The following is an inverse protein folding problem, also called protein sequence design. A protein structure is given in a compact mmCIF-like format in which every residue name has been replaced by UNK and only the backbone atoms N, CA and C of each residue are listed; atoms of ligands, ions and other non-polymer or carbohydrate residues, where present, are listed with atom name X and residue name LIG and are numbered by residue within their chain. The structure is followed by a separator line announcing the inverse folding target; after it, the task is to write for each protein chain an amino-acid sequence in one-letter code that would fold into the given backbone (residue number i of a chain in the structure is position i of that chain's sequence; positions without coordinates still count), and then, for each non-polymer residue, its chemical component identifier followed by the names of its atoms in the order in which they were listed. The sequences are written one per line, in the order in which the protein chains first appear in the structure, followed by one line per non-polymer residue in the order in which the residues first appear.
data_IF_405901473276
#
_entry.id   IF_405901473276
#
_cell.length_a   1.000
_cell.length_b   1.000
_cell.length_c   1.000
_cell.angle_alpha   90.00
_cell.angle_beta   90.00
_cell.angle_gamma   90.00
#
_symmetry.space_group_name_H-M   'P 1'
#
loop_
_entity.id
_entity.type
_entity.pdbx_description
1 polymer ?
#
# COMPACT_ATOMS: atom_id res chain seq x y z
N UNK A 1 30.99 1.79 -32.45
CA UNK A 1 31.54 1.07 -31.74
C UNK A 1 30.36 -0.29 -31.72
N UNK A 2 30.90 -1.58 -32.15
CA UNK A 2 29.75 -2.52 -31.73
C UNK A 2 29.73 -3.07 -30.47
N UNK A 3 28.46 -3.60 -29.72
CA UNK A 3 28.58 -3.86 -28.45
C UNK A 3 28.96 -5.10 -27.90
N UNK A 4 29.96 -4.52 -27.31
CA UNK A 4 30.52 -6.24 -26.55
C UNK A 4 29.82 -7.28 -25.91
N UNK A 5 29.80 -8.56 -26.59
CA UNK A 5 29.21 -9.88 -26.66
C UNK A 5 29.29 -10.99 -25.76
N UNK A 6 28.79 -11.50 -25.15
CA UNK A 6 29.28 -12.44 -24.13
C UNK A 6 29.63 -13.65 -24.93
N UNK A 7 29.62 -13.29 -26.19
CA UNK A 7 31.18 -14.66 -26.87
C UNK A 7 31.96 -13.49 -26.42
N UNK A 8 32.54 -12.80 -26.80
CA UNK A 8 33.96 -11.85 -26.62
C UNK A 8 34.75 -12.16 -25.58
N UNK A 9 33.34 -11.95 -24.72
CA UNK A 9 33.99 -12.23 -22.83
C UNK A 9 34.18 -13.51 -22.81
N UNK A 10 33.93 -15.02 -23.42
CA UNK A 10 33.81 -16.15 -23.88
C UNK A 10 35.11 -16.55 -24.17
N UNK A 11 35.41 -15.63 -25.17
CA UNK A 11 36.56 -15.58 -25.88
C UNK A 11 37.98 -15.14 -24.77
N UNK A 12 38.02 -14.17 -24.50
CA UNK A 12 38.57 -13.44 -23.74
C UNK A 12 39.48 -14.27 -22.42
N UNK A 13 38.26 -14.81 -21.99
CA UNK A 13 38.20 -15.61 -20.79
C UNK A 13 38.90 -17.05 -20.93
N UNK A 14 38.77 -17.50 -22.05
CA UNK A 14 39.22 -18.99 -22.74
C UNK A 14 38.39 -19.98 -22.03
N UNK A 15 37.17 -19.39 -22.14
CA UNK A 15 35.57 -20.42 -21.64
C UNK A 15 34.76 -20.54 -22.80
N UNK A 16 33.63 -21.27 -21.94
CA UNK A 16 32.46 -21.24 -22.73
C UNK A 16 31.54 -20.20 -22.62
N UNK A 17 30.70 -20.01 -23.46
CA UNK A 17 29.51 -18.70 -23.11
C UNK A 17 28.32 -18.91 -21.79
N UNK A 18 28.00 -20.29 -22.22
CA UNK A 18 27.52 -21.11 -20.93
C UNK A 18 28.34 -20.48 -19.22
N UNK A 19 29.78 -20.80 -19.58
CA UNK A 19 30.07 -20.52 -18.57
C UNK A 19 29.93 -19.26 -17.85
N UNK A 20 30.20 -18.17 -18.85
CA UNK A 20 30.31 -17.26 -18.43
C UNK A 20 28.58 -16.59 -18.20
N UNK A 21 28.01 -17.19 -18.69
CA UNK A 21 26.46 -17.23 -17.96
C UNK A 21 26.17 -17.72 -16.71
N UNK A 22 27.06 -18.91 -16.29
CA UNK A 22 26.48 -19.24 -15.02
C UNK A 22 27.47 -18.60 -14.07
N UNK A 23 28.66 -17.46 -14.52
CA UNK A 23 29.27 -16.74 -13.74
C UNK A 23 28.66 -15.55 -13.32
N UNK A 24 27.72 -14.86 -14.20
CA UNK A 24 27.07 -13.65 -13.95
C UNK A 24 25.78 -13.96 -13.45
N UNK A 25 25.51 -15.42 -13.92
CA UNK A 25 24.21 -15.68 -13.19
C UNK A 25 23.56 -16.49 -12.01
N UNK A 26 24.98 -16.75 -11.21
CA UNK A 26 24.98 -17.52 -10.26
C UNK A 26 24.72 -19.31 -10.59
N UNK A 27 24.86 -19.84 -12.22
CA UNK A 27 24.17 -20.46 -12.36
C UNK A 27 23.75 -21.63 -11.90
N UNK A 28 23.21 -22.70 -11.84
CA UNK A 28 22.62 -24.17 -11.37
C UNK A 28 23.95 -25.43 -11.14
N UNK A 29 25.18 -24.92 -11.94
CA UNK A 29 26.58 -25.30 -11.61
C UNK A 29 27.53 -24.53 -11.16
N UNK A 30 28.51 -24.92 -10.13
CA UNK A 30 29.79 -24.30 -9.54
C UNK A 30 30.27 -24.41 -10.68
N UNK A 31 31.17 -23.21 -10.97
CA UNK A 31 32.35 -22.22 -12.22
C UNK A 31 33.82 -23.01 -10.64
N UNK A 32 34.99 -23.18 -11.04
CA UNK A 32 35.75 -23.26 -10.65
C UNK A 32 36.26 -22.20 -10.34
N UNK A 33 36.64 -21.71 -9.20
CA UNK A 33 37.55 -20.33 -8.56
C UNK A 33 38.25 -19.35 -9.86
N UNK A 34 39.24 -20.16 -10.42
CA UNK A 34 40.12 -19.81 -11.43
C UNK A 34 39.53 -19.35 -12.59
N UNK A 35 38.42 -19.94 -12.91
CA UNK A 35 37.68 -19.47 -14.26
C UNK A 35 36.91 -18.51 -14.13
N UNK A 36 36.22 -18.57 -12.69
CA UNK A 36 35.52 -17.29 -12.24
C UNK A 36 36.13 -15.92 -11.99
N UNK A 37 37.25 -15.97 -11.95
CA UNK A 37 38.15 -14.91 -11.84
C UNK A 37 38.29 -14.22 -12.99
N UNK A 38 39.20 -15.63 -13.75
CA UNK A 38 39.06 -14.84 -15.73
C UNK A 38 37.75 -13.92 -16.27
N UNK A 39 36.67 -15.09 -16.04
CA UNK A 39 35.98 -14.27 -16.33
C UNK A 39 35.43 -12.85 -15.95
N UNK A 40 34.99 -12.82 -14.30
CA UNK A 40 35.28 -11.20 -14.46
C UNK A 40 36.20 -10.09 -14.32
N UNK A 41 37.71 -10.61 -14.64
CA UNK A 41 38.80 -9.78 -15.03
C UNK A 41 38.07 -9.48 -16.68
N UNK A 42 37.84 -10.86 -17.44
CA UNK A 42 37.55 -10.52 -19.25
C UNK A 42 35.97 -9.28 -19.15
N UNK A 43 35.32 -9.49 -18.15
CA UNK A 43 33.91 -8.68 -18.12
C UNK A 43 34.38 -7.36 -17.77
N UNK A 44 35.41 -6.78 -16.33
CA UNK A 44 35.97 -5.52 -16.63
C UNK A 44 36.80 -5.26 -17.47
N UNK A 45 37.57 -5.51 -18.84
CA UNK A 45 38.40 -5.33 -19.35
C UNK A 45 37.54 -5.08 -20.54
N UNK A 46 36.38 -5.72 -21.20
CA UNK A 46 35.64 -5.62 -22.11
C UNK A 46 34.93 -4.40 -21.95
N UNK A 47 34.74 -4.10 -20.63
CA UNK A 47 33.11 -3.31 -19.97
C UNK A 47 31.67 -4.09 -20.74
N UNK A 48 31.72 -5.39 -20.22
CA UNK A 48 30.74 -6.22 -21.21
C UNK A 48 29.18 -5.59 -20.19
N UNK A 49 28.52 -5.18 -20.29
CA UNK A 49 27.15 -5.08 -19.32
C UNK A 49 26.29 -6.08 -19.79
N UNK A 50 25.51 -7.16 -19.19
CA UNK A 50 24.41 -8.53 -19.47
C UNK A 50 23.35 -7.39 -20.12
N UNK A 51 23.08 -8.04 -21.28
CA UNK A 51 21.99 -7.34 -21.71
C UNK A 51 20.44 -7.81 -21.00
N UNK A 52 19.76 -7.39 -20.26
CA UNK A 52 18.89 -7.72 -19.12
C UNK A 52 17.87 -8.35 -20.00
N UNK A 53 17.37 -7.45 -21.53
CA UNK A 53 16.46 -7.68 -22.25
C UNK A 53 16.41 -8.83 -22.66
N UNK A 54 17.60 -9.09 -23.39
CA UNK A 54 18.07 -11.00 -24.00
C UNK A 54 17.66 -11.30 -22.64
N UNK A 55 18.18 -11.42 -21.64
CA UNK A 55 18.43 -13.01 -20.53
C UNK A 55 16.46 -12.99 -20.01
N UNK A 56 15.92 -11.71 -20.07
CA UNK A 56 14.02 -11.55 -19.71
C UNK A 56 13.74 -12.62 -21.16
N UNK A 57 14.45 -12.36 -22.51
CA UNK A 57 14.39 -12.87 -23.29
C UNK A 57 14.24 -14.71 -23.50
N UNK A 58 15.41 -14.76 -22.91
CA UNK A 58 15.49 -16.61 -22.54
C UNK A 58 15.35 -17.14 -21.49
N UNK A 59 14.89 -16.31 -20.35
CA UNK A 59 13.99 -17.04 -18.88
C UNK A 59 12.83 -16.77 -18.98
N UNK A 60 11.97 -15.84 -20.17
CA UNK A 60 10.68 -15.51 -20.11
C UNK A 60 10.25 -14.79 -18.81
N UNK A 61 11.02 -14.13 -18.05
CA UNK A 61 10.06 -13.63 -16.83
C UNK A 61 11.77 -12.58 -16.71
N UNK A 62 11.60 -11.25 -16.37
CA UNK A 62 12.09 -10.00 -15.89
C UNK A 62 12.13 -10.20 -14.33
N UNK A 63 13.49 -9.22 -13.35
CA UNK A 63 13.63 -9.36 -12.41
C UNK A 63 12.68 -7.64 -12.00
N UNK A 64 11.42 -7.80 -12.28
CA UNK A 64 10.39 -6.59 -12.25
C UNK A 64 9.66 -7.31 -11.93
N UNK A 65 8.93 -6.30 -10.68
CA UNK A 65 7.45 -6.45 -10.07
C UNK A 65 7.26 -5.29 -10.19
N UNK A 66 5.84 -5.01 -10.98
CA UNK A 66 4.52 -4.12 -11.21
C UNK A 66 3.93 -4.17 -9.73
N UNK A 67 3.99 -2.37 -9.62
CA UNK A 67 2.72 -1.96 -8.38
C UNK A 67 2.48 -0.72 -9.35
N UNK A 68 0.54 -1.05 -9.29
CA UNK A 68 -0.19 -0.11 -9.42
C UNK A 68 -0.75 0.37 -8.08
N UNK A 69 -0.53 1.86 -7.76
CA UNK A 69 -1.18 2.33 -6.44
C UNK A 69 -1.65 3.62 -7.31
N UNK A 70 -3.25 3.90 -6.11
CA UNK A 70 -3.82 4.39 -6.60
C UNK A 70 -3.55 6.51 -6.72
N UNK A 71 -2.93 6.61 -5.89
CA UNK A 71 -2.61 8.03 -6.14
C UNK A 71 -0.71 8.23 -4.85
N UNK A 72 0.39 8.17 -5.94
CA UNK A 72 1.42 8.51 -5.38
C UNK A 72 1.75 9.55 -4.38
N UNK A 73 0.56 10.60 -4.50
CA UNK A 73 1.04 11.65 -3.75
C UNK A 73 0.82 11.77 -2.26
N UNK A 74 -0.38 10.75 -1.99
CA UNK A 74 -0.67 10.50 -0.87
C UNK A 74 0.06 9.89 0.14
N UNK A 75 0.83 10.06 1.14
CA UNK A 75 1.48 9.86 2.01
C UNK A 75 1.77 8.48 2.26
N UNK A 76 0.58 7.75 3.05
CA UNK A 76 0.29 6.49 3.51
C UNK A 76 0.75 5.27 1.53
N UNK A 77 0.39 6.01 0.20
CA UNK A 77 0.59 4.68 -1.01
C UNK A 77 2.14 5.24 -0.99
N UNK A 78 2.87 6.58 -1.01
CA UNK A 78 4.17 6.52 -1.16
C UNK A 78 4.98 5.76 0.05
N UNK A 79 4.27 5.63 1.29
CA UNK A 79 5.02 4.81 2.18
C UNK A 79 5.27 3.41 1.97
N UNK A 80 3.84 2.57 1.93
CA UNK A 80 3.71 1.49 1.49
C UNK A 80 4.61 0.99 -0.08
N UNK A 81 4.22 1.80 -0.85
CA UNK A 81 5.30 1.45 -2.31
C UNK A 81 6.77 1.47 -1.88
N UNK A 82 7.06 2.54 -0.76
CA UNK A 82 8.52 2.15 -0.60
C UNK A 82 9.34 1.12 0.27
N UNK A 83 7.84 0.49 1.10
CA UNK A 83 7.81 -0.54 1.92
C UNK A 83 8.04 -1.99 1.26
N UNK A 84 7.29 -1.99 -0.11
CA UNK A 84 7.45 -2.44 -1.42
C UNK A 84 8.95 -2.55 -2.07
N UNK A 85 9.09 -2.05 -2.46
CA UNK A 85 10.47 -1.36 -3.02
C UNK A 85 11.39 -1.98 -1.97
N UNK A 86 11.81 -1.90 -0.89
CA UNK A 86 12.79 -2.26 -0.03
C UNK A 86 12.57 -3.99 -0.02
N UNK A 87 10.97 -4.19 0.31
CA UNK A 87 10.92 -6.03 0.03
C UNK A 87 11.09 -6.74 -0.72
N UNK A 88 10.87 -5.93 -2.36
CA UNK A 88 11.68 -6.40 -3.49
C UNK A 88 13.31 -6.29 -3.89
N UNK A 89 13.84 -5.35 -3.29
CA UNK A 89 14.88 -5.22 -3.68
C UNK A 89 16.05 -6.54 -2.85
N UNK A 90 15.62 -6.94 -1.24
CA UNK A 90 15.98 -7.71 -0.83
C UNK A 90 15.85 -9.31 -1.49
N UNK A 91 14.66 -9.39 -2.77
CA UNK A 91 14.94 -10.53 -3.36
C UNK A 91 15.17 -10.25 -4.86
N UNK A 92 16.14 -9.27 -4.80
CA UNK A 92 16.86 -8.81 -6.17
C UNK A 92 16.20 -8.57 -7.12
N UNK A 93 14.71 -7.85 -7.16
CA UNK A 93 14.04 -7.65 -7.76
C UNK A 93 14.01 -6.12 -7.74
N UNK A 94 13.32 -5.27 -9.00
CA UNK A 94 12.98 -3.64 -8.80
C UNK A 94 11.43 -3.65 -8.67
N UNK A 95 10.53 -2.62 -8.97
CA UNK A 95 9.48 -2.44 -8.74
C UNK A 95 9.37 -1.07 -9.59
N UNK A 96 8.22 -1.71 -10.88
CA UNK A 96 7.80 -0.61 -11.68
C UNK A 96 6.85 -0.09 -11.31
N UNK A 97 6.28 1.41 -10.79
CA UNK A 97 5.04 2.14 -10.54
C UNK A 97 4.18 2.77 -10.94
N UNK A 98 2.99 2.18 -11.14
CA UNK A 98 2.04 2.67 -11.54
C UNK A 98 1.01 3.44 -11.06
N UNK A 99 0.50 4.92 -11.37
CA UNK A 99 -0.40 5.54 -10.50
C UNK A 99 -1.84 5.85 -11.13
N UNK A 100 -2.68 5.03 -11.05
CA UNK A 100 -3.71 4.70 -11.37
C UNK A 100 -4.78 6.27 -11.68
N UNK A 101 -4.29 7.45 -10.22
CA UNK A 101 -5.14 7.90 -10.09
C UNK A 101 -7.11 7.44 -9.50
N UNK A 102 -7.43 6.52 -9.14
CA UNK A 102 -8.39 6.00 -8.71
C UNK A 102 -9.25 5.54 -10.09
N UNK A 103 -8.47 5.70 -11.56
CA UNK A 103 -8.89 5.41 -12.82
C UNK A 103 -9.06 4.45 -12.99
N UNK A 104 -10.26 3.50 -13.53
CA UNK A 104 -9.82 1.87 -14.32
C UNK A 104 -9.22 2.45 -15.89
N UNK A 105 -9.59 3.01 -16.80
CA UNK A 105 -8.64 2.96 -17.96
C UNK A 105 -7.39 2.88 -17.76
N UNK A 106 -7.07 3.91 -16.52
CA UNK A 106 -5.46 3.72 -16.19
C UNK A 106 -4.65 2.45 -15.50
N UNK A 107 -5.09 2.14 -14.95
CA UNK A 107 -5.16 0.93 -13.89
C UNK A 107 -5.03 -0.07 -15.20
N UNK A 108 -5.94 -0.39 -16.20
CA UNK A 108 -5.61 -1.79 -17.65
C UNK A 108 -4.40 -1.10 -17.96
N UNK A 109 -4.30 0.32 -18.54
CA UNK A 109 -3.68 0.60 -19.22
C UNK A 109 -2.06 0.24 -18.31
N UNK A 110 -1.63 0.42 -17.21
CA UNK A 110 -0.46 0.00 -16.55
C UNK A 110 -0.63 -1.32 -16.43
N UNK A 111 -1.64 -2.18 -16.61
CA UNK A 111 -1.58 -3.63 -15.98
C UNK A 111 -0.92 -4.08 -17.75
N UNK A 112 -1.61 -3.59 -18.77
CA UNK A 112 -1.29 -4.07 -20.12
C UNK A 112 0.61 -3.65 -20.28
N UNK A 113 0.93 -2.72 -20.00
CA UNK A 113 2.30 -2.20 -19.96
C UNK A 113 3.03 -3.24 -18.88
N UNK A 114 2.87 -3.34 -17.84
CA UNK A 114 3.66 -4.08 -16.86
C UNK A 114 3.55 -5.67 -17.58
N UNK A 115 2.48 -6.10 -17.85
CA UNK A 115 2.11 -7.74 -18.51
C UNK A 115 3.21 -7.96 -19.94
N UNK A 116 2.88 -6.51 -20.78
CA UNK A 116 4.05 -6.69 -21.79
C UNK A 116 5.54 -6.72 -21.35
N UNK A 117 6.12 -6.20 -20.41
CA UNK A 117 7.23 -6.21 -19.96
C UNK A 117 6.98 -7.55 -19.79
N UNK A 118 6.76 -8.38 -19.27
CA UNK A 118 7.00 -9.68 -18.75
C UNK A 118 7.48 -9.26 -17.22
N UNK A 119 6.66 -8.43 -16.48
CA UNK A 119 7.21 -8.51 -14.87
C UNK A 119 6.77 -10.05 -14.55
N UNK A 120 7.32 -9.97 -13.11
CA UNK A 120 7.16 -11.42 -12.47
C UNK A 120 5.96 -11.74 -12.05
N UNK A 121 5.33 -10.76 -11.42
CA UNK A 121 3.86 -10.67 -10.89
C UNK A 121 3.84 -8.88 -10.79
N UNK A 122 2.31 -8.57 -10.21
CA UNK A 122 2.03 -7.74 -10.28
C UNK A 122 1.15 -7.69 -8.81
N UNK A 123 1.74 -6.43 -7.75
CA UNK A 123 1.20 -5.84 -6.66
C UNK A 123 -0.02 -4.92 -7.00
N UNK A 124 -1.05 -4.87 -6.60
CA UNK A 124 -2.30 -3.91 -6.62
C UNK A 124 -2.38 -3.66 -5.25
N UNK A 125 -2.58 -1.94 -5.31
CA UNK A 125 -3.44 -1.60 -4.42
C UNK A 125 -4.29 -0.52 -4.95
N UNK A 126 -5.74 -1.11 -5.21
CA UNK A 126 -6.21 -0.21 -6.26
C UNK A 126 -8.05 -0.59 -5.35
N UNK A 127 -9.39 -0.12 -5.76
CA UNK A 127 -10.54 -0.09 -5.47
C UNK A 127 -11.41 -1.53 -6.02
N UNK A 128 -10.08 -2.42 -6.83
CA UNK A 128 -10.29 -3.90 -6.88
C UNK A 128 -10.50 -3.81 -8.60
N UNK A 129 -9.50 -4.28 -9.10
CA UNK A 129 -9.84 -5.14 -10.37
C UNK A 129 -10.82 -4.55 -11.04
N UNK A 130 -11.14 -4.15 -12.28
CA UNK A 130 -12.27 -3.39 -13.13
C UNK A 130 -12.82 -4.79 -13.71
N UNK A 131 -13.41 -5.03 -14.07
CA UNK A 131 -13.66 -5.90 -15.04
C UNK A 131 -13.09 -6.30 -16.11
N UNK A 132 -12.53 -5.07 -16.49
CA UNK A 132 -11.24 -4.67 -17.54
C UNK A 132 -9.80 -5.76 -17.34
N UNK A 133 -10.06 -5.01 -15.87
CA UNK A 133 -8.47 -5.71 -15.56
C UNK A 133 -8.72 -6.93 -15.36
N UNK A 134 -9.83 -7.35 -14.82
CA UNK A 134 -9.51 -8.80 -14.63
C UNK A 134 -9.18 -9.60 -15.93
N UNK A 135 -10.41 -9.43 -17.12
CA UNK A 135 -9.95 -9.97 -18.40
C UNK A 135 -8.16 -10.13 -18.71
N UNK A 136 -7.68 -8.78 -18.50
CA UNK A 136 -6.14 -8.73 -18.78
C UNK A 136 -5.70 -9.87 -17.89
N UNK A 137 -5.69 -10.17 -16.66
CA UNK A 137 -4.66 -10.95 -15.61
C UNK A 137 -4.93 -12.05 -15.97
N UNK A 138 -6.45 -12.51 -16.77
CA UNK A 138 -6.90 -14.13 -16.75
C UNK A 138 -6.47 -14.00 -18.61
N UNK A 139 -5.89 -13.28 -19.03
CA UNK A 139 -5.83 -13.53 -20.61
C UNK A 139 -3.95 -13.62 -20.48
N UNK A 140 -3.54 -13.27 -19.19
CA UNK A 140 -2.03 -13.03 -19.55
C UNK A 140 -1.46 -14.61 -18.17
N UNK A 141 -2.15 -14.74 -17.58
CA UNK A 141 -2.46 -16.21 -16.84
C UNK A 141 -1.28 -15.24 -15.63
N UNK A 142 -1.25 -14.02 -15.49
CA UNK A 142 -0.64 -13.37 -14.39
C UNK A 142 -0.58 -13.11 -12.98
N UNK A 143 0.00 -13.21 -12.32
CA UNK A 143 -0.06 -13.56 -10.93
C UNK A 143 -0.05 -12.05 -10.09
N UNK A 144 -1.31 -12.00 -9.66
CA UNK A 144 -1.65 -10.79 -9.18
C UNK A 144 -1.74 -11.10 -7.32
N UNK A 145 -1.37 -9.80 -6.42
CA UNK A 145 -1.51 -9.72 -5.11
C UNK A 145 -2.32 -8.47 -4.79
N UNK A 146 -3.18 -8.66 -4.79
CA UNK A 146 -4.04 -7.39 -3.96
C UNK A 146 -3.68 -7.12 -2.26
N UNK A 147 -3.43 -5.92 -2.53
CA UNK A 147 -2.87 -5.32 -1.14
C UNK A 147 -3.55 -3.91 -0.56
N UNK A 148 -3.90 -4.04 0.67
CA UNK A 148 -4.83 -3.03 1.45
C UNK A 148 -6.41 -3.34 1.34
N UNK A 149 -6.98 -4.15 0.10
CA UNK A 149 -7.89 -4.34 -0.33
C UNK A 149 -8.49 -5.69 -0.06
N UNK A 150 -9.64 -5.71 0.35
CA UNK A 150 -10.07 -7.43 0.90
C UNK A 150 -10.46 -7.81 -1.10
N UNK A 151 -10.17 -9.15 -1.16
CA UNK A 151 -10.64 -10.07 -2.22
C UNK A 151 -12.44 -9.97 -2.40
N UNK A 152 -12.00 -9.44 -3.42
CA UNK A 152 -14.18 -9.98 -3.64
C UNK A 152 -14.43 -11.27 -3.93
N UNK A 153 -13.62 -12.29 -4.98
CA UNK A 153 -13.09 -13.45 -4.98
C UNK A 153 -12.50 -14.44 -3.95
N UNK A 154 -13.49 -15.61 -4.03
CA UNK A 154 -13.03 -16.41 -3.43
C UNK A 154 -11.56 -17.24 -3.32
N UNK A 155 -10.71 -16.86 -4.60
CA UNK A 155 -9.51 -17.07 -5.26
C UNK A 155 -8.39 -16.28 -5.05
N UNK A 156 -8.81 -15.48 -5.18
CA UNK A 156 -7.97 -13.87 -5.42
C UNK A 156 -6.68 -13.93 -3.81
N UNK A 157 -5.60 -13.41 -4.07
CA UNK A 157 -4.58 -13.45 -3.25
C UNK A 157 -3.97 -12.46 -2.70
N UNK A 158 -4.81 -12.10 -1.58
CA UNK A 158 -4.61 -10.76 -0.53
C UNK A 158 -3.78 -10.70 0.32
N UNK A 159 -3.02 -9.46 0.73
CA UNK A 159 -3.14 -9.10 1.92
C UNK A 159 -3.34 -8.26 2.51
N UNK A 160 -4.56 -7.80 3.90
CA UNK A 160 -5.25 -7.02 4.28
C UNK A 160 -4.80 -6.46 5.16
N UNK A 161 -5.56 -5.62 5.82
CA UNK A 161 -5.40 -4.83 7.55
C UNK A 161 -6.74 -5.06 7.94
N UNK A 162 -6.80 -5.18 9.60
CA UNK A 162 -8.01 -5.05 10.30
C UNK A 162 -8.43 -4.11 10.37
N UNK A 163 -9.23 -3.33 9.08
CA UNK A 163 -9.75 -2.45 9.03
C UNK A 163 -10.98 -1.92 9.72
N UNK A 164 -11.86 -2.82 9.94
CA UNK A 164 -13.15 -2.42 10.56
C UNK A 164 -12.82 -2.58 12.28
N UNK A 165 -11.89 -3.48 12.39
CA UNK A 165 -11.22 -3.53 13.98
C UNK A 165 -10.72 -2.11 14.14
N UNK A 166 -9.94 -2.01 13.30
CA UNK A 166 -8.97 -0.68 13.50
C UNK A 166 -10.18 0.34 13.95
N UNK A 167 -10.54 0.75 12.84
CA UNK A 167 -11.38 1.92 12.93
C UNK A 167 -12.49 1.30 13.93
N UNK A 168 -13.23 1.01 14.53
CA UNK A 168 -14.17 0.41 15.72
C UNK A 168 -12.55 0.96 17.06
N UNK A 169 -11.63 0.44 17.00
CA UNK A 169 -10.98 0.66 18.40
C UNK A 169 -10.53 2.55 17.98
N UNK A 170 -10.27 3.08 16.75
CA UNK A 170 -10.42 4.25 17.26
C UNK A 170 -11.72 5.22 17.74
N UNK A 171 -12.41 4.62 17.40
CA UNK A 171 -13.79 5.39 17.59
C UNK A 171 -14.26 4.93 18.84
N UNK A 172 -14.03 3.84 19.60
CA UNK A 172 -14.33 3.62 21.04
C UNK A 172 -13.30 4.49 21.97
N UNK A 173 -12.27 4.36 21.43
CA UNK A 173 -11.27 5.48 22.12
C UNK A 173 -11.85 7.00 22.33
N UNK A 174 -12.62 7.18 21.30
CA UNK A 174 -12.87 8.72 21.18
C UNK A 174 -13.95 8.76 22.36
N UNK A 175 -14.62 8.08 22.63
CA UNK A 175 -16.25 7.35 22.91
C UNK A 175 -15.95 7.21 24.47
N UNK A 176 -14.71 6.70 24.81
CA UNK A 176 -14.65 6.21 26.08
C UNK A 176 -13.70 7.86 26.58
N UNK A 177 -13.24 8.56 26.18
CA UNK A 177 -13.04 9.98 26.81
C UNK A 177 -14.10 10.76 26.40
N UNK A 178 -15.25 10.16 26.48
CA UNK A 178 -16.73 10.95 26.64
C UNK A 178 -17.39 11.63 25.66
N UNK A 179 -17.11 11.57 24.71
CA UNK A 179 -17.61 12.13 23.10
C UNK A 179 -19.03 11.22 22.67
N UNK A 180 -19.87 11.84 22.98
CA UNK A 180 -21.60 11.83 22.80
C UNK A 180 -21.60 11.71 21.05
N UNK A 181 -20.79 12.45 20.49
CA UNK A 181 -21.23 13.05 19.20
C UNK A 181 -19.70 12.94 18.47
N UNK A 182 -19.22 11.40 17.82
CA UNK A 182 -18.24 11.41 17.28
C UNK A 182 -19.17 11.51 15.62
N UNK A 183 -18.09 12.34 15.03
CA UNK A 183 -18.58 12.22 13.23
C UNK A 183 -17.58 11.38 12.64
N UNK A 184 -18.02 10.92 11.27
CA UNK A 184 -17.11 10.03 10.87
C UNK A 184 -16.74 11.06 9.35
N UNK A 185 -15.69 11.02 9.40
CA UNK A 185 -15.12 11.76 7.84
C UNK A 185 -14.65 10.75 7.04
N UNK A 186 -15.77 9.76 5.80
CA UNK A 186 -15.64 8.64 5.53
C UNK A 186 -15.41 9.18 3.83
N UNK A 187 -15.39 7.91 2.84
CA UNK A 187 -14.89 8.89 1.21
C UNK A 187 -16.41 8.77 1.14
N UNK A 188 -15.84 9.57 -0.28
CA UNK A 188 -17.06 10.09 -1.56
C UNK A 188 -18.02 9.27 -1.92
N UNK A 189 -17.53 7.78 -2.06
CA UNK A 189 -18.68 6.87 -2.97
C UNK A 189 -18.52 5.56 -1.86
N UNK A 190 -18.69 5.77 -0.60
CA UNK A 190 -18.74 4.19 0.56
C UNK A 190 -19.96 3.60 0.43
N UNK A 191 -19.99 2.44 -0.80
CA UNK A 191 -20.97 1.56 -0.88
C UNK A 191 -20.83 0.54 0.04
N UNK A 192 -21.48 -0.20 1.08
CA UNK A 192 -21.19 -1.73 1.47
C UNK A 192 -20.44 -2.75 0.52
N UNK A 193 -20.86 -2.49 -0.92
CA UNK A 193 -20.70 -4.09 -1.63
C UNK A 193 -19.48 -2.98 -2.59
N UNK A 194 -18.26 -2.15 -2.29
CA UNK A 194 -17.16 -1.76 -2.32
C UNK A 194 -15.92 -2.58 -2.70
N UNK A 195 -16.48 -3.29 -1.44
CA UNK A 195 -14.92 -3.70 -0.37
C UNK A 195 -13.54 -2.70 -0.54
N UNK A 196 -14.08 -1.35 -0.30
CA UNK A 196 -13.15 -0.23 -0.50
C UNK A 196 -12.76 0.00 1.52
N UNK A 197 -11.41 -0.13 1.37
CA UNK A 197 -11.20 -0.38 3.31
C UNK A 197 -11.93 1.45 3.59
N UNK A 198 -12.31 2.23 3.10
CA UNK A 198 -12.82 3.13 4.02
C UNK A 198 -14.46 3.00 3.93
N UNK A 199 -14.86 1.90 3.35
CA UNK A 199 -15.93 1.34 3.40
C UNK A 199 -15.81 0.82 4.76
N UNK A 200 -14.76 -0.47 5.03
CA UNK A 200 -15.04 -1.27 6.39
C UNK A 200 -14.18 -0.46 7.56
N UNK A 201 -13.56 1.13 7.02
CA UNK A 201 -13.73 2.11 8.63
C UNK A 201 -14.87 2.84 8.60
N UNK A 202 -15.70 3.03 8.06
CA UNK A 202 -16.93 3.53 8.07
C UNK A 202 -17.88 2.54 9.16
N UNK A 203 -17.81 1.14 8.60
CA UNK A 203 -18.32 0.14 9.38
C UNK A 203 -17.81 -0.21 10.62
N UNK A 204 -16.40 0.29 11.03
CA UNK A 204 -15.77 -0.46 12.05
C UNK A 204 -16.47 1.05 13.21
N UNK A 205 -16.41 2.40 12.82
CA UNK A 205 -17.51 3.77 13.38
C UNK A 205 -18.55 3.39 14.07
N UNK A 206 -19.63 2.88 12.62
CA UNK A 206 -20.83 2.17 13.46
C UNK A 206 -21.02 1.64 14.06
N UNK A 207 -20.26 0.49 14.35
CA UNK A 207 -20.09 -0.48 15.15
C UNK A 207 -20.02 -0.21 16.38
N UNK A 208 -19.02 0.58 17.18
CA UNK A 208 -18.31 0.89 17.77
C UNK A 208 -19.39 2.18 18.36
N UNK A 209 -19.94 2.72 17.55
CA UNK A 209 -21.10 4.07 18.18
C UNK A 209 -22.36 3.32 18.45
N UNK A 210 -23.02 1.89 18.16
CA UNK A 210 -24.04 1.27 18.28
C UNK A 210 -24.17 0.73 19.73
N UNK A 211 -22.39 -0.12 19.82
CA UNK A 211 -22.58 -0.54 20.89
C UNK A 211 -22.03 0.38 22.01
N UNK A 212 -21.77 1.53 21.85
CA UNK A 212 -22.05 2.67 22.67
C UNK A 212 -23.41 2.69 23.09
N UNK A 213 -24.55 2.79 22.41
CA UNK A 213 -25.96 3.23 22.29
C UNK A 213 -25.96 4.34 21.91
N UNK A 214 -24.92 4.63 21.12
CA UNK A 214 -24.83 6.34 19.98
C UNK A 214 -25.49 6.27 18.92
N UNK A 215 -26.37 6.62 18.20
CA UNK A 215 -27.07 7.04 16.97
C UNK A 215 -25.93 7.41 15.81
N UNK A 216 -25.87 7.09 14.64
CA UNK A 216 -24.61 7.41 13.67
C UNK A 216 -25.76 8.42 12.88
N UNK A 217 -27.17 8.80 12.92
CA UNK A 217 -27.83 9.74 12.04
C UNK A 217 -27.21 11.01 11.67
N UNK A 218 -26.96 11.50 10.49
CA UNK A 218 -26.60 12.55 10.33
C UNK A 218 -24.99 13.03 10.78
N UNK A 219 -24.38 11.56 11.10
CA UNK A 219 -22.65 11.95 11.78
C UNK A 219 -21.41 11.26 10.83
N UNK A 220 -22.32 10.62 9.70
CA UNK A 220 -21.43 10.30 8.62
C UNK A 220 -21.29 11.21 7.69
N UNK A 221 -20.09 11.86 6.99
CA UNK A 221 -19.92 12.87 5.97
C UNK A 221 -19.10 12.31 5.48
N UNK A 222 -19.43 12.84 4.03
CA UNK A 222 -18.55 12.14 2.38
C UNK A 222 -17.40 13.25 2.40
N UNK A 223 -16.34 12.83 2.39
CA UNK A 223 -15.13 13.63 2.07
C UNK A 223 -14.08 13.20 1.49
N UNK A 224 -13.32 14.16 0.67
CA UNK A 224 -12.65 13.75 -0.11
C UNK A 224 -11.03 13.01 0.30
N UNK A 225 -10.88 11.88 0.12
CA UNK A 225 -9.17 11.40 0.16
C UNK A 225 -8.42 12.38 0.83
N UNK A 226 -8.17 13.56 0.76
CA UNK A 226 -7.15 14.60 0.50
C UNK A 226 -7.28 16.04 1.68
N UNK A 227 -6.52 16.17 2.42
CA UNK A 227 -6.58 17.45 3.56
C UNK A 227 -7.17 18.90 2.87
N UNK A 228 -7.22 19.03 1.26
CA UNK A 228 -7.66 19.81 1.09
C UNK A 228 -9.12 20.17 0.71
N UNK A 229 -9.55 19.66 0.49
CA UNK A 229 -10.84 19.00 0.48
C UNK A 229 -11.76 18.35 1.75
N UNK A 230 -10.96 18.18 2.27
CA UNK A 230 -11.53 17.89 3.89
C UNK A 230 -11.31 18.60 4.23
N UNK A 231 -10.46 19.66 4.45
CA UNK A 231 -9.89 21.30 4.77
C UNK A 231 -11.54 22.07 4.73
N UNK A 232 -11.31 22.25 3.89
CA UNK A 232 -13.26 23.13 3.28
C UNK A 232 -14.21 22.59 3.92
N UNK A 233 -14.36 20.94 3.85
CA UNK A 233 -15.52 20.23 4.66
C UNK A 233 -15.90 20.20 5.98
N UNK A 234 -14.22 20.63 6.31
CA UNK A 234 -14.49 20.92 8.29
C UNK A 234 -14.41 22.15 8.51
N UNK A 235 -14.25 23.30 7.59
CA UNK A 235 -14.73 24.47 7.61
C UNK A 235 -16.20 24.61 7.92
N UNK A 236 -16.81 24.24 7.16
CA UNK A 236 -18.43 24.22 7.13
C UNK A 236 -19.13 23.28 8.49
N UNK A 237 -18.56 22.28 8.58
CA UNK A 237 -18.88 21.20 9.32
C UNK A 237 -18.33 22.05 11.04
N UNK A 238 -17.43 22.30 11.14
CA UNK A 238 -16.65 22.69 12.83
C UNK A 238 -17.02 24.37 12.69
N UNK A 239 -17.97 25.09 12.29
CA UNK A 239 -18.36 26.00 11.55
C UNK A 239 -19.47 26.52 12.63
N UNK A 240 -20.40 25.29 13.19
CA UNK A 240 -22.19 25.04 13.22
C UNK A 240 -21.79 25.41 14.16
N UNK A 241 -23.36 25.58 15.36
CA UNK A 241 -23.49 25.43 16.76
C UNK A 241 -23.47 24.24 17.45
N UNK A 242 -23.94 23.40 16.47
CA UNK A 242 -24.03 21.77 16.69
C UNK A 242 -23.01 20.95 16.46
N UNK A 243 -21.50 21.89 15.97
CA UNK A 243 -20.32 20.48 15.26
C UNK A 243 -20.06 19.45 16.58
N UNK A 244 -19.47 18.66 15.87
CA UNK A 244 -18.88 17.25 16.21
C UNK A 244 -18.17 17.78 17.75
N UNK A 245 -18.00 17.29 18.73
CA UNK A 245 -16.65 17.19 19.84
C UNK A 245 -15.75 16.17 19.76
N UNK A 246 -15.93 15.26 18.74
CA UNK A 246 -15.15 14.64 18.43
C UNK A 246 -15.23 14.25 16.84
N UNK A 247 -14.05 13.36 15.93
CA UNK A 247 -14.00 13.11 14.45
C UNK A 247 -13.10 12.14 14.33
N UNK A 248 -13.31 11.02 14.24
CA UNK A 248 -12.53 9.78 13.63
C UNK A 248 -12.79 10.16 11.72
N UNK A 249 -11.53 9.94 11.41
CA UNK A 249 -11.25 10.20 10.16
C UNK A 249 -10.74 9.12 9.45
N UNK A 250 -11.49 8.92 8.20
CA UNK A 250 -10.91 7.12 7.77
C UNK A 250 -9.62 7.61 7.16
N UNK A 251 -8.47 8.32 6.90
CA UNK A 251 -7.78 8.73 6.89
C UNK A 251 -6.86 9.54 7.54
N UNK A 252 -5.36 9.53 7.71
CA UNK A 252 -4.16 10.70 8.03
C UNK A 252 -4.54 11.99 7.44
N UNK A 253 -4.44 12.07 6.01
CA UNK A 253 -4.76 12.60 5.50
C UNK A 253 -6.23 13.98 5.54
N UNK A 254 -7.55 13.07 5.24
CA UNK A 254 -8.25 13.74 6.06
C UNK A 254 -8.22 14.69 7.44
N UNK A 255 -7.18 13.60 8.34
CA UNK A 255 -7.23 14.39 9.73
C UNK A 255 -6.43 15.86 9.51
N UNK A 256 -5.49 15.85 9.03
CA UNK A 256 -4.68 16.53 8.58
C UNK A 256 -5.42 18.23 7.97
N UNK A 257 -6.65 17.96 7.18
CA UNK A 257 -7.90 18.85 7.28
C UNK A 257 -8.70 19.00 8.16
N UNK A 258 -8.84 18.79 8.97
CA UNK A 258 -9.48 18.82 9.82
C UNK A 258 -9.23 19.34 11.41
N UNK A 259 -7.59 19.07 11.47
CA UNK A 259 -6.86 20.02 12.29
C UNK A 259 -6.56 21.48 11.70
N UNK A 260 -6.16 21.51 10.21
CA UNK A 260 -6.29 22.84 9.95
C UNK A 260 -7.30 23.65 9.91
N UNK A 261 -8.23 23.62 9.94
CA UNK A 261 -9.64 23.98 10.00
C UNK A 261 -10.07 24.22 11.07
N UNK A 262 -9.83 23.55 12.03
CA UNK A 262 -9.78 23.30 14.06
C UNK A 262 -8.90 24.80 14.31
N UNK A 263 -7.88 24.62 13.89
CA UNK A 263 -6.86 25.97 13.98
C UNK A 263 -7.15 27.19 13.48
N UNK A 264 -7.86 27.07 12.09
CA UNK A 264 -8.36 28.81 11.53
C UNK A 264 -9.70 29.26 12.47
N UNK A 265 -10.34 28.28 12.64
CA UNK A 265 -11.62 28.54 13.65
C UNK A 265 -11.35 28.84 14.99
N UNK A 266 -10.05 28.70 15.62
CA UNK A 266 -9.61 28.99 16.79
C UNK A 266 -10.26 27.98 17.77
N UNK A 267 -10.25 26.78 17.37
CA UNK A 267 -10.85 25.67 18.04
C UNK A 267 -9.39 24.63 19.00
N UNK A 268 -9.81 24.85 19.92
CA UNK A 268 -8.35 24.15 20.68
C UNK A 268 -8.48 22.69 20.42
N UNK A 269 -7.72 21.79 19.94
CA UNK A 269 -7.86 20.24 19.58
C UNK A 269 -6.69 19.60 20.50
N UNK A 270 -6.77 19.20 21.71
CA UNK A 270 -8.12 18.10 21.50
C UNK A 270 -8.99 18.58 22.54
N UNK A 271 -9.23 19.98 23.20
CA UNK A 271 -10.36 20.57 24.38
C UNK A 271 -11.50 20.73 23.90
N UNK A 272 -11.17 21.17 22.43
CA UNK A 272 -13.03 21.96 21.74
C UNK A 272 -13.11 20.32 20.86
N UNK A 273 -12.26 19.80 20.73
CA UNK A 273 -12.70 19.03 19.45
C UNK A 273 -11.58 17.55 19.80
N UNK A 274 -12.05 16.90 20.18
CA UNK A 274 -10.76 15.55 19.45
C UNK A 274 -10.81 15.11 18.28
N UNK A 275 -9.42 14.69 17.82
CA UNK A 275 -9.47 14.37 16.25
C UNK A 275 -8.64 12.63 16.43
N UNK A 276 -9.09 11.85 15.46
CA UNK A 276 -8.40 10.50 15.47
C UNK A 276 -8.56 10.31 13.86
N UNK A 277 -7.80 9.86 13.34
CA UNK A 277 -7.12 9.37 11.70
C UNK A 277 -6.89 7.90 12.23
N UNK A 278 -6.89 7.54 10.25
CA UNK A 278 -6.25 6.01 10.18
C UNK A 278 -5.06 6.17 9.24
N UNK A 279 -4.42 4.96 8.97
CA UNK A 279 -3.11 5.09 8.71
C UNK A 279 -2.05 5.03 9.12
N UNK A 280 -1.60 5.82 10.22
CA UNK A 280 -0.29 6.24 11.22
C UNK A 280 1.05 6.43 10.03
N UNK A 281 0.68 7.47 9.18
CA UNK A 281 1.92 8.04 8.29
C UNK A 281 2.82 8.87 8.98
N UNK A 282 3.87 9.14 8.49
CA UNK A 282 5.14 9.66 9.64
C UNK A 282 5.00 11.46 9.97
N UNK A 283 4.14 12.30 9.08
CA UNK A 283 3.11 13.31 9.28
C UNK A 283 2.44 13.30 10.23
N UNK A 284 1.92 12.44 10.66
CA UNK A 284 0.70 12.09 12.37
C UNK A 284 1.72 12.46 13.31
N UNK A 285 2.99 11.69 13.53
CA UNK A 285 3.50 12.67 14.67
C UNK A 285 4.53 14.12 14.88
N UNK A 286 4.04 14.90 13.60
CA UNK A 286 4.48 15.96 13.14
C UNK A 286 3.42 17.19 13.42
N UNK A 287 2.31 16.88 13.32
CA UNK A 287 1.03 17.98 13.44
C UNK A 287 1.14 18.65 14.99
N UNK A 288 0.75 19.41 15.10
CA UNK A 288 0.25 19.47 16.80
C UNK A 288 -0.64 20.43 16.90
N UNK A 289 -1.82 19.44 17.48
CA UNK A 289 -0.88 18.41 18.43
C UNK A 289 -0.72 17.12 17.61
N UNK A 290 0.07 16.23 17.99
CA UNK A 290 0.38 14.91 17.47
C UNK A 290 -0.94 13.99 17.07
N UNK A 291 -1.06 13.34 15.94
CA UNK A 291 -2.23 13.06 15.64
C UNK A 291 -2.32 11.48 16.70
N UNK A 292 -3.33 11.11 16.88
CA UNK A 292 -4.27 9.89 17.22
C UNK A 292 -4.30 8.99 16.03
N UNK A 293 -4.12 8.08 15.59
CA UNK A 293 -4.33 7.53 14.51
C UNK A 293 -4.51 6.04 14.44
N UNK A 294 -4.74 4.73 13.94
CA UNK A 294 -4.76 3.53 13.88
C UNK A 294 -3.78 3.28 12.47
N UNK A 295 -2.16 2.69 13.30
CA UNK A 295 -1.36 2.07 12.26
C UNK A 295 -1.80 0.49 12.10
N UNK A 296 -0.57 0.29 11.14
CA UNK A 296 -0.06 -1.47 10.69
C UNK A 296 1.19 -1.82 10.80
N UNK A 297 1.63 -3.01 10.48
CA UNK A 297 2.88 -3.41 9.89
C UNK A 297 2.85 -3.53 9.04
N UNK A 298 3.09 -2.12 7.83
CA UNK A 298 3.46 -1.78 6.80
C UNK A 298 4.23 -2.47 6.03
N UNK A 299 5.69 -2.53 6.46
CA UNK A 299 6.67 -3.67 6.66
C UNK A 299 6.18 -4.93 6.19
N UNK A 300 5.90 -5.72 7.03
CA UNK A 300 5.09 -6.90 7.08
C UNK A 300 4.27 -7.35 6.11
N UNK A 301 3.55 -6.13 5.97
CA UNK A 301 2.29 -6.43 4.80
C UNK A 301 3.04 -6.24 3.70
N UNK A 302 4.29 -5.65 3.43
CA UNK A 302 4.50 -5.45 1.66
C UNK A 302 5.65 -6.13 1.38
N UNK A 303 6.46 -7.08 2.89
CA UNK A 303 7.02 -8.60 2.80
C UNK A 303 6.33 -9.59 2.20
N UNK A 304 5.39 -9.73 2.85
CA UNK A 304 4.53 -10.31 2.47
C UNK A 304 3.28 -10.30 1.14
N UNK A 305 3.27 -9.61 0.38
CA UNK A 305 2.81 -9.55 -0.75
C UNK A 305 3.96 -9.46 -2.06
N UNK A 306 5.19 -8.75 -1.58
CA UNK A 306 6.35 -9.91 -2.01
C UNK A 306 6.44 -11.15 -2.18
N UNK A 307 6.65 -11.59 -0.84
CA UNK A 307 6.86 -12.97 -0.92
C UNK A 307 5.81 -13.81 -1.74
N UNK A 308 4.55 -13.30 -1.52
CA UNK A 308 3.44 -14.32 -2.39
C UNK A 308 3.07 -13.92 -3.86
N UNK A 309 3.54 -12.60 -4.45
CA UNK A 309 3.92 -12.42 -5.88
C UNK A 309 5.07 -13.13 -6.51
N UNK A 310 6.19 -13.86 -5.78
CA UNK A 310 7.08 -14.23 -6.10
C UNK A 310 6.85 -16.10 -6.20
N UNK A 311 6.00 -16.60 -4.85
CA UNK A 311 5.57 -17.60 -4.99
C UNK A 311 5.18 -18.35 -6.21
N UNK A 312 6.14 -19.56 -6.78
CA UNK A 312 5.55 -20.61 -7.69
C UNK A 312 4.35 -21.31 -6.92
N UNK A 313 4.33 -21.67 -6.16
CA UNK A 313 3.34 -22.66 -5.63
C UNK A 313 1.76 -21.70 -5.63
N UNK A 314 1.45 -20.43 -6.06
CA UNK A 314 0.06 -19.84 -5.61
C UNK A 314 -0.51 -20.55 -7.23
N UNK A 315 0.31 -20.91 -8.49
CA UNK A 315 -0.90 -21.35 -9.54
C UNK A 315 -1.67 -22.68 -9.21
N UNK A 316 -1.41 -23.23 -8.06
CA UNK A 316 -1.68 -24.55 -7.88
C UNK A 316 -2.91 -24.43 -7.73
N UNK A 317 -3.95 -24.77 -8.55
CA UNK A 317 -5.53 -25.05 -8.06
C UNK A 317 -5.53 -25.85 -7.20
N UNK A 318 -6.49 -25.57 -6.24
CA UNK A 318 -6.58 -26.63 -4.72
C UNK A 318 -5.77 -26.38 -4.03
N UNK A 319 -4.54 -25.53 -3.63
CA UNK A 319 -3.71 -25.52 -2.84
C UNK A 319 -4.27 -25.02 -1.47
N UNK A 320 -3.90 -25.49 -0.50
CA UNK A 320 -5.14 -25.36 0.88
C UNK A 320 -4.09 -23.97 1.51
N UNK A 321 -3.11 -23.40 0.68
CA UNK A 321 -2.45 -22.29 1.15
C UNK A 321 -3.36 -21.16 1.64
N UNK A 322 -3.30 -20.03 2.34
CA UNK A 322 -3.95 -19.17 2.83
C UNK A 322 -3.90 -18.33 2.48
N UNK A 323 -5.04 -17.59 1.08
CA UNK A 323 -4.99 -17.02 -0.02
C UNK A 323 -4.64 -15.39 0.78
N UNK A 324 -5.63 -15.43 2.05
CA UNK A 324 -6.02 -14.12 2.12
C UNK A 324 -4.89 -13.93 3.59
N UNK A 325 -4.04 -13.10 3.96
CA UNK A 325 -3.54 -12.74 5.10
C UNK A 325 -3.60 -11.65 5.39
N UNK A 326 -4.13 -11.85 6.54
CA UNK A 326 -4.64 -10.28 7.77
C UNK A 326 -3.76 -9.88 8.57
N UNK A 327 -3.28 -8.86 8.70
CA UNK A 327 -2.70 -8.37 9.68
C UNK A 327 -3.38 -7.44 10.57
N UNK A 328 -3.09 -7.26 11.99
CA UNK A 328 -4.05 -6.45 12.89
C UNK A 328 -3.90 -4.81 12.65
N UNK A 329 -5.01 -4.29 12.93
CA UNK A 329 -4.56 -2.66 12.95
C UNK A 329 -4.21 -2.81 14.79
N UNK A 330 -3.84 -1.40 14.78
CA UNK A 330 -3.49 -0.85 16.05
C UNK A 330 -3.70 0.41 16.44
N UNK A 331 -4.04 0.59 17.49
CA UNK A 331 -4.34 2.29 17.81
C UNK A 331 -2.90 2.76 18.45
N UNK A 332 -2.53 3.73 17.79
CA UNK A 332 -0.92 4.67 18.24
C UNK A 332 -1.86 5.98 18.68
N UNK A 333 -1.68 6.23 19.80
CA UNK A 333 -2.55 7.00 21.14
C UNK A 333 -0.88 8.21 20.63
N UNK A 334 -1.33 9.73 20.88
CA UNK A 334 -1.22 10.70 20.68
C UNK A 334 -2.00 11.68 21.47
N UNK A 335 -1.88 12.85 21.20
CA UNK A 335 -2.31 14.14 21.93
C UNK A 335 -3.57 14.50 21.24
N UNK A 336 -3.82 14.32 19.82
CA UNK A 336 -5.15 15.05 19.55
C UNK A 336 -6.57 14.54 19.63
N UNK A 337 -6.54 13.20 20.75
CA UNK A 337 -7.66 12.87 21.18
C UNK A 337 -8.10 13.05 23.00
N UNK A 338 -7.20 13.63 23.28
CA UNK A 338 -6.71 13.91 24.79
C UNK A 338 -5.93 13.32 25.68
N UNK A 339 -5.55 12.38 25.37
CA UNK A 339 -4.66 11.79 26.25
C UNK A 339 -3.27 12.17 26.42
N UNK A 340 -2.91 12.34 27.67
CA UNK A 340 -1.85 12.84 28.19
C UNK A 340 -1.72 14.31 28.51
N UNK A 341 -2.80 14.85 28.46
CA UNK A 341 -3.20 16.27 29.09
C UNK A 341 -3.73 16.29 30.49
N UNK A 342 -3.45 16.83 31.20
CA UNK A 342 -4.26 17.21 32.82
C UNK A 342 -5.41 18.05 32.11
N UNK A 343 -6.34 17.88 33.08
CA UNK A 343 -7.64 18.06 33.06
C UNK A 343 -7.58 20.04 33.08
N UNK A 344 -7.78 20.75 32.42
CA UNK A 344 -8.05 22.00 32.62
C UNK A 344 -9.09 22.28 33.26
N UNK A 345 -8.14 22.94 35.29
CA UNK A 345 -9.32 23.05 35.88
C UNK A 345 -9.80 24.32 36.05
#
# INVERSE_FOLDING_TARGET
MARVTRDDVARLAGTSTAVVSYVINNGPRPVAPATRERVLAAIKELGYRPDRVAQAMASRRTDLIGLIVPDARQPFFAELAHAVEQAAAERGKMVLVGNSDYLDEREVHYLRAFLGMRVSGLILISQGPSEHAAVEIDAWDARVVLLHRRPEAIDDVAVVLDDVGGAQLATRHLLDHGHEYVACLGGIDSTPESGDPVTDHVEGWSRAMAEAGRSVDGRLYQSPYNRYGTYQLALDLLGRPDRPTAVFCATDDQAFGVLRAARELGLDVPQDLAVAGFDDVKEAGLTDPPLTTVGSDREGMAKAAVDLVLDDGLRVAGSQRQRVRQFPAGLVVRRSCGCGEPPRR
#
